data_IF_141224719811
#
_entry.id   IF_141224719811
#
_cell.length_a   1.000
_cell.length_b   1.000
_cell.length_c   1.000
_cell.angle_alpha   90.00
_cell.angle_beta   90.00
_cell.angle_gamma   90.00
#
_symmetry.space_group_name_H-M   'P 1'
#
loop_
_entity.id
_entity.type
_entity.pdbx_description
1 polymer ?
#
# COMPACT_ATOMS: atom_id res chain seq x y z
N UNK A 1 -22.86 15.93 27.59
CA UNK A 1 -21.47 16.54 27.00
C UNK A 1 -21.13 15.09 25.74
N UNK A 2 -21.27 15.57 24.64
CA UNK A 2 -21.14 14.35 23.58
C UNK A 2 -19.90 13.96 23.20
N UNK A 3 -19.94 12.59 23.73
CA UNK A 3 -18.98 11.84 23.28
C UNK A 3 -18.26 11.58 22.23
N UNK A 4 -17.70 12.86 21.32
CA UNK A 4 -17.02 12.99 20.12
C UNK A 4 -15.89 12.52 20.02
N UNK A 5 -15.43 11.54 20.21
CA UNK A 5 -13.96 11.19 19.98
C UNK A 5 -13.44 11.13 18.96
N UNK A 6 -12.57 12.19 18.79
CA UNK A 6 -11.74 13.14 17.12
C UNK A 6 -11.48 11.39 16.63
N UNK A 7 -11.57 11.01 15.31
CA UNK A 7 -11.72 10.13 14.79
C UNK A 7 -10.03 10.11 15.15
N UNK A 8 -9.34 8.84 14.83
CA UNK A 8 -8.23 8.20 15.22
C UNK A 8 -7.22 8.86 14.23
N UNK A 9 -6.25 10.18 14.31
CA UNK A 9 -5.26 10.61 13.77
C UNK A 9 -4.76 9.34 12.64
N UNK A 10 -4.94 9.94 11.25
CA UNK A 10 -4.77 8.58 10.15
C UNK A 10 -3.09 8.71 10.29
N UNK A 11 -2.31 7.37 10.63
CA UNK A 11 -1.11 6.83 10.60
C UNK A 11 -0.60 6.92 9.42
N UNK A 12 0.66 8.16 9.54
CA UNK A 12 1.88 8.22 8.35
C UNK A 12 2.08 6.93 7.48
N UNK A 13 1.94 6.59 6.40
CA UNK A 13 2.18 5.47 5.56
C UNK A 13 3.50 4.97 6.01
N UNK A 14 3.68 3.77 5.69
CA UNK A 14 5.70 3.40 6.20
C UNK A 14 5.84 3.25 4.88
N UNK A 15 6.93 4.20 4.30
CA UNK A 15 7.30 4.84 3.14
C UNK A 15 8.85 3.75 3.31
N UNK A 16 9.21 2.34 2.48
CA UNK A 16 10.54 2.00 2.48
C UNK A 16 10.91 1.95 1.48
N UNK A 17 12.16 1.66 0.59
CA UNK A 17 12.42 1.56 -0.77
C UNK A 17 11.76 0.59 -1.52
N UNK A 18 11.18 -0.68 -1.29
CA UNK A 18 11.16 -1.30 -2.00
C UNK A 18 9.56 -1.60 -1.83
N UNK A 19 8.94 -1.54 -0.35
CA UNK A 19 7.56 -1.54 0.23
C UNK A 19 6.63 -0.08 0.77
N UNK A 20 5.57 -0.47 0.50
CA UNK A 20 5.01 1.01 1.11
C UNK A 20 3.86 0.64 1.80
N UNK A 21 3.35 0.34 2.74
CA UNK A 21 2.44 -0.15 3.89
C UNK A 21 1.45 1.31 4.44
N UNK A 22 0.31 0.70 3.91
CA UNK A 22 -0.95 2.08 4.01
C UNK A 22 -1.95 1.22 5.23
N UNK A 23 -2.14 2.02 6.06
CA UNK A 23 -3.29 2.09 7.03
C UNK A 23 -4.86 1.96 6.27
N UNK A 24 -5.40 0.69 6.07
CA UNK A 24 -6.74 0.81 5.35
C UNK A 24 -7.64 1.15 6.94
N UNK A 25 -8.76 1.89 5.83
CA UNK A 25 -10.11 2.28 6.50
C UNK A 25 -10.43 1.47 7.62
N UNK A 26 -10.83 1.97 8.91
CA UNK A 26 -11.57 0.45 9.67
C UNK A 26 -13.01 0.51 9.48
N UNK A 27 -13.25 -1.21 9.26
CA UNK A 27 -13.90 -1.64 9.34
C UNK A 27 -15.32 -1.40 10.41
N UNK A 28 -16.53 -2.31 9.70
CA UNK A 28 -17.52 -2.03 10.76
C UNK A 28 -17.35 -2.61 12.26
N UNK A 29 -16.58 -3.31 12.64
CA UNK A 29 -16.09 -3.43 14.32
C UNK A 29 -14.91 -2.81 14.47
N UNK A 30 -14.54 -1.52 13.69
CA UNK A 30 -13.50 -0.71 13.81
C UNK A 30 -11.83 -1.62 14.14
N UNK A 31 -12.01 -2.42 12.78
CA UNK A 31 -10.51 -3.36 12.82
C UNK A 31 -9.99 -2.26 11.73
N UNK A 32 -8.55 -2.09 11.98
CA UNK A 32 -8.05 -1.42 11.10
C UNK A 32 -6.96 -2.37 10.54
N UNK A 33 -7.00 -2.71 9.14
CA UNK A 33 -6.35 -3.60 8.65
C UNK A 33 -4.55 -2.91 8.00
N UNK A 34 -3.71 -3.39 7.40
CA UNK A 34 -2.66 -3.32 6.81
C UNK A 34 -2.74 -3.31 4.98
N UNK A 35 -2.17 -2.40 4.33
CA UNK A 35 -2.27 -2.85 2.93
C UNK A 35 -0.97 -3.29 2.21
N UNK A 36 -0.04 -3.56 1.87
CA UNK A 36 1.00 -3.81 1.90
C UNK A 36 1.36 -3.67 0.51
N UNK A 37 2.29 -2.76 -0.44
CA UNK A 37 2.57 -2.28 -1.67
C UNK A 37 3.48 -2.50 -2.36
N UNK A 38 4.13 -3.58 -3.06
CA UNK A 38 5.60 -3.51 -3.34
C UNK A 38 5.45 -2.67 -4.39
N UNK A 39 7.10 -2.18 -4.39
CA UNK A 39 7.03 -1.68 -6.04
C UNK A 39 7.47 -2.38 -6.84
N UNK A 40 7.45 -2.05 -8.22
CA UNK A 40 8.46 -2.78 -9.15
C UNK A 40 10.06 -2.84 -9.13
N UNK A 41 10.32 -4.10 -8.49
CA UNK A 41 12.16 -3.83 -8.56
C UNK A 41 12.77 -4.30 -9.80
N UNK A 42 12.18 -4.77 -11.08
CA UNK A 42 13.25 -5.33 -12.14
C UNK A 42 12.43 -4.14 -13.46
N UNK A 43 12.65 -3.94 -14.81
CA UNK A 43 12.41 -3.64 -15.41
C UNK A 43 11.59 -4.77 -15.97
N UNK A 44 10.67 -4.66 -16.48
CA UNK A 44 10.01 -5.93 -17.39
C UNK A 44 10.35 -5.19 -19.25
N UNK A 45 10.93 -6.07 -19.73
CA UNK A 45 11.42 -5.59 -21.12
C UNK A 45 10.24 -7.13 -21.38
N UNK A 46 9.75 -6.30 -23.03
CA UNK A 46 8.59 -7.13 -23.57
C UNK A 46 9.93 -8.24 -24.14
N UNK A 47 9.37 -9.33 -24.31
CA UNK A 47 10.44 -10.20 -25.06
C UNK A 47 10.68 -10.43 -26.78
N UNK A 48 11.63 -9.52 -27.40
CA UNK A 48 11.70 -9.58 -28.55
C UNK A 48 12.60 -11.08 -29.10
N UNK A 49 11.36 -11.76 -30.09
CA UNK A 49 11.77 -12.56 -31.03
C UNK A 49 13.38 -12.67 -31.62
N UNK A 50 14.22 -12.96 -31.59
CA UNK A 50 15.44 -12.83 -32.01
C UNK A 50 15.37 -12.42 -33.44
N UNK A 51 15.79 -11.49 -34.35
CA UNK A 51 15.77 -11.83 -35.68
C UNK A 51 16.27 -13.08 -36.19
N UNK A 52 15.58 -13.76 -36.96
CA UNK A 52 16.12 -14.90 -37.87
C UNK A 52 17.29 -14.83 -38.41
N UNK A 53 18.32 -15.80 -38.28
CA UNK A 53 19.74 -15.57 -39.07
C UNK A 53 19.16 -15.18 -40.77
#
# INVERSE_FOLDING_TARGET
MSDHKPPPAKVPDGVTPYVTTRQMPPNEKGFVGFETIWKKFQKEVEYKTPKKP
#
